data_IF_937836029132
#
_entry.id   IF_937836029132
#
_cell.length_a   1.000
_cell.length_b   1.000
_cell.length_c   1.000
_cell.angle_alpha   90.00
_cell.angle_beta   90.00
_cell.angle_gamma   90.00
#
_symmetry.space_group_name_H-M   'P 1'
#
loop_
_entity.id
_entity.type
_entity.pdbx_description
1 polymer ?
#
# COMPACT_ATOMS: atom_id res chain seq x y z
N UNK A 1 38.01 -40.60 24.09
CA UNK A 1 38.52 -39.57 23.00
C UNK A 1 37.42 -39.61 22.12
N UNK A 2 36.99 -38.27 22.82
CA UNK A 2 35.93 -37.44 21.59
C UNK A 2 36.70 -35.93 20.46
N UNK A 3 36.62 -36.13 19.59
CA UNK A 3 36.84 -35.30 18.47
C UNK A 3 35.60 -34.18 18.70
N UNK A 4 36.35 -32.86 18.99
CA UNK A 4 34.85 -31.83 18.18
C UNK A 4 35.14 -31.57 16.46
N UNK A 5 34.42 -31.37 16.35
CA UNK A 5 34.02 -31.21 14.83
C UNK A 5 33.91 -29.94 14.99
N UNK A 6 35.06 -28.61 14.78
CA UNK A 6 35.08 -27.32 14.33
C UNK A 6 34.55 -27.51 13.20
N UNK A 7 32.90 -27.25 13.23
CA UNK A 7 32.38 -26.55 11.70
C UNK A 7 32.11 -24.98 11.33
N UNK A 8 33.29 -24.71 11.11
CA UNK A 8 33.26 -22.96 10.97
C UNK A 8 32.37 -23.06 9.97
N UNK A 9 31.54 -22.12 9.52
CA UNK A 9 30.14 -21.61 9.11
C UNK A 9 30.77 -21.56 7.80
N UNK A 10 30.61 -21.60 6.38
CA UNK A 10 30.61 -21.31 5.30
C UNK A 10 30.08 -20.16 4.73
N UNK A 11 30.53 -19.06 4.97
CA UNK A 11 30.66 -17.84 4.22
C UNK A 11 29.44 -17.19 4.69
N UNK A 12 29.61 -15.97 5.52
CA UNK A 12 29.35 -14.95 5.80
C UNK A 12 28.95 -14.04 4.54
N UNK A 13 28.28 -14.43 3.72
CA UNK A 13 27.74 -13.41 2.34
C UNK A 13 27.93 -11.94 2.59
N UNK A 14 29.30 -11.01 2.67
CA UNK A 14 29.68 -10.19 3.17
C UNK A 14 28.37 -9.37 1.95
N UNK A 15 27.36 -8.24 3.12
CA UNK A 15 25.78 -7.78 2.59
C UNK A 15 26.73 -6.90 1.78
N UNK A 16 26.19 -6.87 0.20
CA UNK A 16 26.23 -5.66 -0.89
C UNK A 16 26.08 -4.60 -0.04
N UNK A 17 27.42 -3.66 0.09
CA UNK A 17 26.94 -2.03 0.68
C UNK A 17 25.97 -1.45 -0.45
N UNK A 18 25.88 -2.00 -1.54
CA UNK A 18 25.30 -1.35 -2.63
C UNK A 18 24.02 -1.98 -2.78
N UNK A 19 22.78 -0.70 -3.46
CA UNK A 19 21.94 -1.43 -3.37
C UNK A 19 21.59 -1.31 -5.41
N UNK A 20 20.92 -2.85 -5.91
CA UNK A 20 21.03 -2.69 -6.94
C UNK A 20 19.42 -3.11 -6.98
N UNK A 21 18.85 -1.96 -7.99
CA UNK A 21 17.16 -2.01 -8.25
C UNK A 21 17.40 -3.45 -9.03
N UNK A 22 15.96 -4.10 -8.86
CA UNK A 22 14.86 -5.04 -9.74
C UNK A 22 13.87 -4.29 -10.13
N UNK A 23 13.48 -5.47 -10.90
CA UNK A 23 12.25 -4.69 -11.77
C UNK A 23 11.18 -4.48 -10.82
N UNK A 24 10.71 -5.38 -10.04
CA UNK A 24 9.43 -4.79 -8.96
C UNK A 24 9.92 -3.57 -7.93
N UNK A 25 11.33 -3.23 -7.66
CA UNK A 25 11.35 -2.18 -6.73
C UNK A 25 11.60 -0.91 -7.57
N UNK A 26 11.99 -1.15 -8.88
CA UNK A 26 11.86 0.10 -10.20
C UNK A 26 10.47 0.66 -10.51
N UNK A 27 9.82 -0.13 -10.40
CA UNK A 27 8.41 -0.35 -10.66
C UNK A 27 7.28 -0.01 -9.50
N UNK A 28 7.77 -0.40 -8.17
CA UNK A 28 7.43 0.29 -6.88
C UNK A 28 7.84 1.50 -6.48
N UNK A 29 8.83 2.00 -6.78
CA UNK A 29 9.71 3.25 -7.11
C UNK A 29 8.78 4.23 -7.57
N UNK A 30 7.92 3.78 -8.96
CA UNK A 30 7.07 4.97 -9.44
C UNK A 30 5.90 4.78 -8.98
N UNK A 31 5.28 3.67 -8.21
CA UNK A 31 3.88 3.65 -7.64
C UNK A 31 4.40 4.49 -6.40
N UNK A 32 5.05 4.79 -5.90
CA UNK A 32 5.30 5.47 -4.64
C UNK A 32 5.12 6.88 -4.97
N UNK A 33 5.30 7.37 -6.42
CA UNK A 33 5.34 8.90 -6.91
C UNK A 33 3.63 9.27 -7.55
N UNK A 34 3.11 7.94 -7.77
CA UNK A 34 2.00 7.88 -8.55
C UNK A 34 0.86 8.20 -7.27
N UNK A 35 0.74 7.41 -6.30
CA UNK A 35 0.12 7.24 -4.83
C UNK A 35 0.54 8.68 -4.47
N UNK A 36 1.38 9.52 -4.45
CA UNK A 36 1.69 10.65 -4.15
C UNK A 36 0.27 11.76 -5.22
N UNK A 37 0.60 11.46 -6.25
CA UNK A 37 0.30 12.22 -7.48
C UNK A 37 -1.73 11.79 -6.84
N UNK A 38 -2.27 10.96 -6.92
CA UNK A 38 -3.00 10.02 -6.48
C UNK A 38 -4.11 10.70 -5.24
N UNK A 39 -2.70 11.08 -3.92
CA UNK A 39 -3.84 11.72 -3.53
C UNK A 39 -3.70 13.19 -3.18
N UNK A 40 -2.67 13.67 -3.80
CA UNK A 40 -3.33 15.52 -4.43
C UNK A 40 -4.45 15.76 -5.00
N UNK A 41 -4.51 14.85 -6.45
CA UNK A 41 -5.72 14.45 -7.39
C UNK A 41 -7.06 14.50 -6.59
N UNK A 42 -6.48 13.70 -5.55
CA UNK A 42 -8.03 13.21 -4.94
C UNK A 42 -8.45 14.74 -3.50
N UNK A 43 -7.59 14.98 -3.14
CA UNK A 43 -7.60 16.42 -2.01
C UNK A 43 -7.97 17.06 -2.93
N UNK A 44 -7.76 17.56 -3.94
CA UNK A 44 -8.40 18.84 -5.07
C UNK A 44 -9.82 18.58 -4.72
N UNK A 45 -10.41 17.76 -5.01
CA UNK A 45 -11.79 17.41 -5.57
C UNK A 45 -12.83 17.28 -3.65
N UNK A 46 -12.16 16.88 -2.62
CA UNK A 46 -12.58 17.20 -1.49
C UNK A 46 -13.50 17.88 -1.38
N UNK A 47 -12.62 19.13 -1.32
CA UNK A 47 -13.49 20.30 -0.76
C UNK A 47 -14.35 20.81 -1.74
N UNK A 48 -14.10 21.15 -3.22
CA UNK A 48 -14.52 21.79 -4.11
C UNK A 48 -15.90 21.79 -4.62
N UNK A 49 -16.87 22.49 -4.63
CA UNK A 49 -17.97 23.10 -5.10
C UNK A 49 -18.18 22.64 -6.67
N UNK A 50 -18.92 21.72 -6.63
CA UNK A 50 -19.07 21.46 -7.84
C UNK A 50 -19.94 22.12 -8.71
N UNK A 51 -20.03 23.46 -8.89
CA UNK A 51 -20.30 24.84 -9.60
C UNK A 51 -18.71 25.17 -9.84
N UNK A 52 -17.54 24.18 -9.88
CA UNK A 52 -16.44 25.43 -9.55
C UNK A 52 -16.22 24.94 -11.01
N UNK A 53 -15.81 25.92 -12.38
CA UNK A 53 -15.57 25.57 -13.68
C UNK A 53 -14.41 24.60 -13.68
N UNK A 54 -13.67 24.51 -12.98
CA UNK A 54 -12.75 23.64 -12.93
C UNK A 54 -12.68 21.62 -12.56
N UNK A 55 -14.04 21.71 -11.93
CA UNK A 55 -14.41 20.26 -10.73
C UNK A 55 -14.61 19.18 -12.36
N UNK A 56 -14.92 19.50 -13.26
CA UNK A 56 -14.51 18.67 -13.82
C UNK A 56 -13.21 17.78 -14.57
N UNK A 57 -12.32 18.90 -14.63
CA UNK A 57 -10.89 18.94 -14.66
C UNK A 57 -10.71 18.32 -14.03
N UNK A 58 -10.46 18.35 -12.42
CA UNK A 58 -10.05 17.96 -11.25
C UNK A 58 -10.65 16.03 -11.32
N UNK A 59 -11.39 16.27 -11.39
CA UNK A 59 -12.46 14.56 -11.43
C UNK A 59 -11.55 13.99 -12.39
N UNK A 60 -11.57 14.27 -13.65
CA UNK A 60 -10.48 13.57 -14.82
C UNK A 60 -9.14 13.62 -14.28
N UNK A 61 -8.19 14.14 -13.84
CA UNK A 61 -7.29 13.67 -12.95
C UNK A 61 -7.13 12.59 -12.33
N UNK A 62 -8.12 12.89 -11.35
CA UNK A 62 -8.02 11.84 -9.91
C UNK A 62 -8.22 10.67 -10.46
N UNK A 63 -8.79 10.63 -11.59
CA UNK A 63 -9.51 9.27 -12.70
C UNK A 63 -8.52 8.94 -12.97
N UNK A 64 -7.56 9.49 -14.10
CA UNK A 64 -5.98 9.37 -14.50
C UNK A 64 -5.27 8.83 -13.88
N UNK A 65 -5.34 9.61 -12.42
CA UNK A 65 -4.09 9.08 -11.57
C UNK A 65 -3.96 7.82 -10.85
N UNK A 66 -5.62 7.66 -10.14
CA UNK A 66 -6.28 6.28 -9.95
C UNK A 66 -5.42 4.88 -11.18
N UNK A 67 -6.27 5.62 -12.29
CA UNK A 67 -5.72 4.32 -13.46
C UNK A 67 -4.64 4.42 -13.54
N UNK A 68 -3.49 5.21 -13.19
CA UNK A 68 -2.10 5.13 -13.34
C UNK A 68 -1.45 4.42 -12.46
N UNK A 69 -1.81 4.83 -11.19
CA UNK A 69 -1.70 3.79 -10.06
C UNK A 69 -1.72 2.03 -10.42
N UNK A 70 -3.11 2.04 -10.68
CA UNK A 70 -3.85 0.23 -11.11
C UNK A 70 -2.82 -0.14 -12.03
N UNK A 71 -2.46 0.61 -13.10
CA UNK A 71 -1.44 0.27 -14.19
C UNK A 71 -0.16 -0.18 -13.47
N UNK A 72 0.69 0.20 -12.57
CA UNK A 72 1.67 0.62 -11.75
C UNK A 72 1.63 -1.16 -10.96
N UNK A 73 0.03 -0.66 -10.35
CA UNK A 73 0.68 -1.98 -9.62
C UNK A 73 0.67 -3.86 -10.52
N UNK A 74 -0.64 -3.49 -11.60
CA UNK A 74 -0.33 -4.53 -12.57
C UNK A 74 0.92 -4.93 -13.35
N UNK A 75 1.86 -3.93 -13.20
CA UNK A 75 3.27 -4.02 -13.39
C UNK A 75 4.05 -5.02 -12.81
N UNK A 76 3.80 -4.52 -11.59
CA UNK A 76 4.60 -5.06 -10.03
C UNK A 76 3.88 -6.07 -9.43
N UNK A 77 2.64 -6.56 -9.71
CA UNK A 77 1.82 -7.64 -9.97
C UNK A 77 2.53 -8.77 -10.65
N UNK A 78 2.67 -8.21 -12.12
CA UNK A 78 3.38 -9.55 -13.33
C UNK A 78 4.92 -9.09 -13.56
N UNK A 79 5.67 -9.00 -12.48
CA UNK A 79 7.31 -9.02 -12.20
C UNK A 79 7.53 -9.81 -12.15
N UNK A 80 8.52 -11.01 -12.19
CA UNK A 80 9.03 -11.57 -11.41
C UNK A 80 9.71 -11.36 -10.13
N UNK A 81 9.72 -12.26 -8.99
CA UNK A 81 10.47 -11.35 -7.98
C UNK A 81 11.61 -11.93 -8.46
N UNK A 82 12.97 -11.17 -8.08
CA UNK A 82 14.51 -11.62 -8.40
C UNK A 82 14.69 -11.48 -7.02
N UNK A 83 14.76 -11.44 -6.02
CA UNK A 83 15.07 -11.81 -4.71
C UNK A 83 14.22 -12.09 -3.71
N UNK A 84 14.20 -12.26 -2.66
CA UNK A 84 13.08 -12.52 -1.38
C UNK A 84 13.04 -10.91 -0.77
N UNK A 85 13.49 -10.06 -0.76
CA UNK A 85 12.65 -8.88 -0.10
C UNK A 85 12.00 -8.17 -1.48
N UNK A 86 11.61 -9.23 -2.57
CA UNK A 86 10.39 -8.54 -3.65
C UNK A 86 9.35 -8.72 -3.01
N UNK A 87 9.59 -9.86 -1.91
CA UNK A 87 7.86 -10.56 -2.01
C UNK A 87 7.15 -9.76 -0.74
N UNK A 88 7.60 -8.81 -0.13
CA UNK A 88 6.88 -7.71 0.58
C UNK A 88 6.52 -6.83 -0.05
N UNK A 89 7.24 -6.18 -1.12
CA UNK A 89 6.53 -5.00 -2.37
C UNK A 89 5.72 -5.39 -2.75
N UNK A 90 5.68 -6.84 -3.53
CA UNK A 90 4.04 -7.30 -3.76
C UNK A 90 3.10 -7.67 -3.05
N UNK A 91 3.47 -7.87 -1.90
CA UNK A 91 1.99 -7.81 -0.93
C UNK A 91 1.54 -6.59 -0.73
N UNK A 92 1.99 -6.13 -0.73
CA UNK A 92 2.32 -4.25 -0.20
C UNK A 92 1.53 -3.59 -1.42
N UNK A 93 1.98 -3.87 -2.92
CA UNK A 93 0.99 -3.72 -4.13
C UNK A 93 -0.13 -4.69 -3.99
N UNK A 94 -0.55 -5.59 -3.99
CA UNK A 94 -1.65 -6.44 -3.89
C UNK A 94 -2.40 -5.86 -2.92
N UNK A 95 -2.24 -5.37 -1.37
CA UNK A 95 -3.24 -4.77 -0.42
C UNK A 95 -3.40 -3.12 -1.20
N UNK A 96 -2.63 -2.72 -1.90
CA UNK A 96 -2.68 -1.22 -1.88
C UNK A 96 -3.90 -1.64 -3.26
N UNK A 97 -3.97 -2.61 -4.20
CA UNK A 97 -4.95 -2.41 -5.32
C UNK A 97 -6.52 -3.34 -4.62
N UNK A 98 -6.25 -3.85 -3.68
CA UNK A 98 -7.47 -3.96 -3.09
C UNK A 98 -7.63 -3.13 -2.11
N UNK A 99 -7.34 -2.36 -1.82
CA UNK A 99 -8.31 -0.80 -1.13
C UNK A 99 -8.32 0.14 -2.28
N UNK A 100 -7.79 0.27 -2.75
CA UNK A 100 -8.14 1.11 -3.73
C UNK A 100 -9.14 0.66 -5.31
N UNK A 101 -9.57 -0.48 -4.79
CA UNK A 101 -10.50 -1.06 -5.76
C UNK A 101 -11.92 -1.26 -5.26
N UNK A 102 -11.66 -1.31 -3.28
CA UNK A 102 -12.57 -1.32 -2.82
C UNK A 102 -14.18 -0.06 -2.89
N UNK A 103 -15.46 -0.33 -2.76
CA UNK A 103 -16.35 0.46 -2.92
C UNK A 103 -16.71 0.50 -1.59
N UNK A 104 -16.03 -0.03 -0.86
CA UNK A 104 -17.21 0.08 0.95
C UNK A 104 -15.78 0.47 2.06
N UNK A 105 -16.05 1.74 2.48
CA UNK A 105 -15.48 1.97 3.62
C UNK A 105 -15.22 1.42 4.57
N UNK A 106 -15.90 0.53 5.24
CA UNK A 106 -15.45 -0.97 6.04
C UNK A 106 -14.63 -2.08 5.50
N UNK A 107 -14.33 -2.50 4.21
CA UNK A 107 -13.84 -3.00 3.30
C UNK A 107 -12.48 -1.96 3.57
N UNK A 108 -12.54 -1.32 2.79
CA UNK A 108 -11.36 -0.02 2.74
C UNK A 108 -10.89 -0.23 4.79
N UNK A 109 -11.12 0.09 5.47
CA UNK A 109 -10.47 0.09 6.75
C UNK A 109 -9.97 -1.52 7.40
N UNK A 110 -10.78 -2.22 6.99
CA UNK A 110 -10.21 -3.68 7.61
C UNK A 110 -9.20 -4.00 6.58
N UNK A 111 -8.96 -3.83 5.42
CA UNK A 111 -7.69 -3.90 4.68
C UNK A 111 -6.95 -2.89 4.95
N UNK A 112 -6.95 -1.50 5.47
CA UNK A 112 -5.90 -0.88 6.20
C UNK A 112 -5.20 -1.51 7.12
N UNK A 113 -6.15 -2.20 7.98
CA UNK A 113 -5.74 -2.36 9.42
C UNK A 113 -5.05 -3.83 9.39
N UNK A 114 -5.08 -4.27 7.74
CA UNK A 114 -4.09 -5.59 7.66
C UNK A 114 -2.51 -5.14 7.82
N UNK A 115 -1.96 -4.13 8.08
CA UNK A 115 -0.86 -3.59 7.74
C UNK A 115 -0.24 -3.56 9.09
N UNK A 116 -1.16 -3.17 10.25
CA UNK A 116 -0.65 -3.05 11.77
C UNK A 116 -1.10 -4.61 12.26
N UNK A 117 -1.85 -5.57 12.05
CA UNK A 117 -2.05 -7.09 12.21
C UNK A 117 -0.70 -7.73 11.77
N UNK A 118 -0.50 -7.59 10.70
CA UNK A 118 0.68 -8.15 9.98
C UNK A 118 1.71 -8.03 9.82
N UNK A 119 2.83 -7.00 10.96
CA UNK A 119 3.28 -6.09 10.10
C UNK A 119 4.48 -6.76 9.68
N UNK A 120 5.00 -7.86 9.70
CA UNK A 120 5.98 -9.14 8.99
C UNK A 120 5.95 -9.63 7.70
N UNK A 121 4.63 -9.28 7.42
CA UNK A 121 4.44 -9.57 5.96
C UNK A 121 4.64 -8.60 5.02
N UNK A 122 4.37 -7.14 5.49
CA UNK A 122 5.35 -5.83 4.90
C UNK A 122 6.62 -5.79 5.65
N UNK A 123 7.54 -6.18 6.24
CA UNK A 123 8.65 -5.47 6.03
C UNK A 123 9.88 -6.53 6.06
N UNK A 124 10.73 -6.43 5.19
CA UNK A 124 12.14 -7.43 4.99
C UNK A 124 12.88 -7.53 6.48
N UNK A 125 12.82 -8.71 7.06
CA UNK A 125 14.17 -9.11 8.22
C UNK A 125 14.96 -9.37 7.37
N UNK A 126 15.95 -8.39 8.01
CA UNK A 126 17.48 -8.53 8.15
C UNK A 126 18.26 -7.62 8.24
N UNK A 127 19.66 -7.31 7.27
CA UNK A 127 20.49 -5.94 7.50
C UNK A 127 21.24 -6.19 6.18
N UNK A 128 21.36 -4.90 6.42
CA UNK A 128 22.25 -4.50 4.95
C UNK A 128 20.90 -3.79 3.95
N UNK A 129 22.13 -2.93 2.77
CA UNK A 129 21.60 -2.12 1.88
C UNK A 129 20.32 -2.07 1.19
N UNK A 130 19.99 -3.62 0.60
CA UNK A 130 18.85 -3.82 0.27
C UNK A 130 17.94 -3.50 1.36
N UNK A 131 17.84 -4.54 2.23
CA UNK A 131 16.77 -4.91 3.12
C UNK A 131 16.47 -3.16 4.02
N UNK A 132 17.05 -2.23 4.04
CA UNK A 132 17.21 -0.77 4.66
C UNK A 132 16.26 0.06 3.25
N UNK A 133 16.50 -0.07 2.10
CA UNK A 133 16.05 0.53 0.82
C UNK A 133 14.94 0.20 0.93
N UNK A 134 14.56 -1.60 0.83
CA UNK A 134 12.74 -1.98 0.66
C UNK A 134 12.05 -1.72 1.90
N UNK A 135 12.70 -1.73 3.04
CA UNK A 135 11.54 -1.59 3.88
C UNK A 135 11.37 0.51 4.13
N UNK A 136 12.52 1.64 3.49
CA UNK A 136 11.83 2.67 3.28
C UNK A 136 11.23 3.32 2.46
N UNK A 137 10.72 1.78 1.38
CA UNK A 137 9.74 2.10 0.28
C UNK A 137 8.46 1.51 0.83
N UNK A 138 8.26 0.63 1.60
CA UNK A 138 7.44 0.02 2.26
C UNK A 138 6.40 1.08 3.38
N UNK A 139 7.45 1.85 4.22
CA UNK A 139 7.00 2.75 4.85
C UNK A 139 6.79 3.62 3.98
N UNK A 140 6.90 4.24 3.03
CA UNK A 140 6.75 5.58 2.63
C UNK A 140 5.40 4.92 2.13
N UNK A 141 4.90 3.89 1.30
CA UNK A 141 3.58 3.08 0.78
C UNK A 141 2.83 3.14 2.12
N UNK A 142 3.04 2.92 3.22
CA UNK A 142 2.01 3.23 4.47
C UNK A 142 1.81 4.42 4.62
N UNK A 143 2.77 5.38 4.57
CA UNK A 143 2.32 6.74 4.40
C UNK A 143 1.08 7.21 3.57
N UNK A 144 1.75 6.48 2.32
CA UNK A 144 0.84 6.91 1.12
C UNK A 144 -0.55 6.31 1.40
N UNK A 145 -0.22 5.14 2.24
CA UNK A 145 -1.98 4.14 1.98
C UNK A 145 -2.99 5.12 3.37
N UNK A 146 -2.05 5.29 4.79
CA UNK A 146 -2.53 6.41 5.18
C UNK A 146 -3.35 7.93 4.86
N UNK A 147 -2.57 8.24 4.06
CA UNK A 147 -3.23 10.17 3.21
C UNK A 147 -4.66 9.61 2.45
N UNK A 148 -4.67 8.55 2.11
CA UNK A 148 -5.64 7.64 0.97
C UNK A 148 -6.81 7.36 2.55
N UNK A 149 -6.69 7.30 3.04
CA UNK A 149 -7.14 6.37 4.60
C UNK A 149 -8.11 7.80 4.86
N UNK A 150 -7.24 9.26 4.82
CA UNK A 150 -8.33 10.49 5.34
C UNK A 150 -8.65 11.50 4.81
N UNK A 151 -8.88 10.47 2.85
CA UNK A 151 -9.58 11.34 2.52
C UNK A 151 -11.14 11.15 2.66
N UNK A 152 -11.79 12.30 2.49
CA UNK A 152 -13.66 12.27 2.96
C UNK A 152 -14.25 11.38 2.05
N UNK A 153 -14.15 10.96 0.97
CA UNK A 153 -14.78 10.08 0.24
C UNK A 153 -15.16 8.26 1.41
N UNK A 154 -13.80 8.30 1.81
CA UNK A 154 -13.34 7.03 2.86
C UNK A 154 -14.23 7.77 4.44
N UNK A 155 -14.19 8.31 4.87
CA UNK A 155 -14.94 8.99 6.08
C UNK A 155 -16.02 9.57 5.80
N UNK A 156 -16.84 9.57 4.97
CA UNK A 156 -18.11 9.99 4.45
C UNK A 156 -18.94 8.60 4.70
N UNK A 157 -18.47 7.40 3.93
CA UNK A 157 -19.01 6.13 4.10
C UNK A 157 -18.91 5.23 4.92
N UNK A 158 -17.87 5.90 5.66
CA UNK A 158 -17.66 4.91 6.84
C UNK A 158 -18.94 5.35 7.82
N UNK A 159 -18.99 7.07 7.94
CA UNK A 159 -19.81 7.34 8.74
C UNK A 159 -21.58 6.82 8.39
N UNK A 160 -21.97 6.93 7.10
CA UNK A 160 -22.68 6.44 6.79
C UNK A 160 -23.17 5.16 7.18
N UNK A 161 -22.38 3.72 6.82
CA UNK A 161 -22.94 2.47 7.04
C UNK A 161 -22.83 2.51 9.02
N UNK A 162 -22.07 3.66 9.50
CA UNK A 162 -22.62 3.17 11.15
C UNK A 162 -23.75 4.11 11.30
N UNK A 163 -23.97 5.35 10.82
CA UNK A 163 -25.50 5.63 11.34
C UNK A 163 -26.71 4.85 10.64
N UNK A 164 -26.19 3.94 9.42
CA UNK A 164 -27.29 2.91 9.12
C UNK A 164 -27.12 1.83 10.18
N UNK A 165 -26.18 1.54 10.69
CA UNK A 165 -25.93 0.04 11.46
C UNK A 165 -26.85 0.61 12.81
N UNK A 166 -26.91 1.93 13.11
CA UNK A 166 -27.62 2.66 14.57
C UNK A 166 -28.88 2.59 14.17
N UNK A 167 -29.38 2.38 13.01
CA UNK A 167 -30.93 2.53 12.86
C UNK A 167 -31.54 1.03 12.43
N UNK A 168 -30.73 -0.10 11.85
CA UNK A 168 -31.23 -1.41 12.19
C UNK A 168 -32.51 -1.75 13.38
N UNK A 169 -33.50 -1.80 13.42
CA UNK A 169 -34.46 -1.68 14.25
C UNK A 169 -34.70 -3.08 15.23
N UNK A 170 -34.83 -2.07 16.37
CA UNK A 170 -35.61 -3.07 17.50
C UNK A 170 -37.13 -3.96 16.85
N UNK A 171 -36.88 -4.73 15.52
CA UNK A 171 -38.20 -5.69 14.87
C UNK A 171 -37.90 -7.20 15.02
N UNK A 172 -37.71 -7.86 16.20
CA UNK A 172 -38.22 -8.92 16.65
C UNK A 172 -38.41 -9.35 17.83
N UNK A 173 -39.49 -8.79 18.65
CA UNK A 173 -40.08 -9.41 19.71
C UNK A 173 -41.76 -9.24 19.91
N UNK A 174 -42.09 -10.03 19.25
CA UNK A 174 -43.69 -10.36 19.45
C UNK A 174 -43.74 -11.92 19.13
#
# INVERSE_FOLDING_TARGET
MATLMNTTAVDATKGSIYFTPTPTTHAFSRLLGALAGYVEAERDIDHVDAWNPAFLEWQRDAARSRDHVLSLLDLIRNASPVRVEDRPLKRMALLTRMMIESERADEFAQLHGLLDIFPDLFQCSGRGAIVSRVNQMLATARDRLWDIAGLQEYLDVARADDEDAAVAPLSLAM
#
